data_IF_760548490845
#
_entry.id   IF_760548490845
#
_cell.length_a   1.000
_cell.length_b   1.000
_cell.length_c   1.000
_cell.angle_alpha   90.00
_cell.angle_beta   90.00
_cell.angle_gamma   90.00
#
_symmetry.space_group_name_H-M   'P 1'
#
loop_
_entity.id
_entity.type
_entity.pdbx_description
1 polymer ?
#
# COMPACT_ATOMS: atom_id res chain seq x y z
N UNK A 1 29.27 49.83 9.13
CA UNK A 1 28.44 49.51 8.06
C UNK A 1 28.39 48.17 7.33
N UNK A 2 30.07 47.73 6.84
CA UNK A 2 30.81 47.22 6.14
C UNK A 2 30.34 45.88 6.60
N UNK A 3 30.61 45.62 8.10
CA UNK A 3 30.77 44.31 9.48
C UNK A 3 29.19 44.22 9.51
N UNK A 4 28.44 44.59 9.52
CA UNK A 4 27.13 44.51 9.46
C UNK A 4 26.84 43.99 8.49
N UNK A 5 27.22 44.29 7.42
CA UNK A 5 26.27 43.57 5.97
C UNK A 5 27.01 42.24 5.98
N UNK A 6 28.10 41.95 6.05
CA UNK A 6 28.75 40.83 6.21
C UNK A 6 28.51 39.78 6.74
N UNK A 7 28.21 39.78 8.37
CA UNK A 7 27.45 39.74 9.54
C UNK A 7 26.33 39.02 8.74
N UNK A 8 25.12 39.65 8.61
CA UNK A 8 23.87 39.32 7.74
C UNK A 8 23.95 38.61 6.92
N UNK A 9 25.08 38.36 5.92
CA UNK A 9 25.00 37.71 5.05
C UNK A 9 25.54 35.99 4.97
N UNK A 10 26.43 36.57 6.10
CA UNK A 10 26.92 34.63 6.72
C UNK A 10 26.11 34.50 7.41
N UNK A 11 24.97 34.93 8.14
CA UNK A 11 23.92 34.52 9.07
C UNK A 11 22.46 33.84 8.14
N UNK A 12 22.65 34.76 6.45
CA UNK A 12 21.81 33.98 5.45
C UNK A 12 21.79 33.34 5.17
N UNK A 13 23.07 33.02 4.85
CA UNK A 13 23.79 31.65 4.18
C UNK A 13 23.78 30.14 5.05
N UNK A 14 24.09 30.36 6.31
CA UNK A 14 23.85 29.64 7.55
C UNK A 14 22.11 28.93 7.46
N UNK A 15 21.11 29.30 6.83
CA UNK A 15 19.86 28.65 7.07
C UNK A 15 19.74 28.34 5.61
N UNK A 16 20.30 28.21 4.71
CA UNK A 16 19.61 27.84 3.73
C UNK A 16 20.77 25.74 3.41
N UNK A 17 21.51 25.78 4.15
CA UNK A 17 22.41 24.16 4.15
C UNK A 17 21.44 22.95 4.40
N UNK A 18 19.92 23.35 4.59
CA UNK A 18 18.95 22.86 5.57
C UNK A 18 18.15 21.69 4.41
N UNK A 19 18.85 21.07 3.54
CA UNK A 19 18.31 20.31 2.56
C UNK A 19 18.74 19.25 3.23
N UNK A 20 18.52 18.24 4.04
CA UNK A 20 18.99 16.56 4.23
C UNK A 20 18.65 16.02 2.68
N UNK A 21 19.46 15.08 2.16
CA UNK A 21 19.42 14.63 1.18
C UNK A 21 18.41 13.87 1.24
N UNK A 22 16.95 14.74 0.56
CA UNK A 22 15.68 13.92 -0.22
C UNK A 22 16.23 12.68 -1.11
N UNK A 23 15.50 11.35 -0.71
CA UNK A 23 15.35 10.29 -1.60
C UNK A 23 14.75 10.89 -2.69
N UNK A 24 15.00 11.18 -4.03
CA UNK A 24 14.59 11.47 -5.61
C UNK A 24 13.39 10.34 -5.73
N UNK A 25 12.37 10.64 -6.02
CA UNK A 25 11.38 10.29 -6.06
C UNK A 25 11.42 8.93 -7.06
N UNK A 26 12.24 8.84 -8.45
CA UNK A 26 12.59 7.96 -8.86
C UNK A 26 13.08 6.82 -8.18
N UNK A 27 13.56 6.91 -7.38
CA UNK A 27 14.47 6.18 -6.47
C UNK A 27 13.49 5.07 -5.19
N UNK A 28 11.76 5.52 -5.05
CA UNK A 28 10.91 4.67 -4.46
C UNK A 28 10.17 3.84 -5.53
N UNK A 29 9.74 3.27 -4.99
CA UNK A 29 8.72 2.12 -5.14
C UNK A 29 7.55 2.73 -3.95
N UNK A 30 6.19 2.53 -5.07
CA UNK A 30 5.10 3.45 -4.29
C UNK A 30 3.79 2.72 -4.20
N UNK A 31 3.26 1.33 -3.59
CA UNK A 31 2.10 0.43 -3.74
C UNK A 31 1.45 1.17 -3.16
N UNK A 32 0.21 0.92 -4.21
CA UNK A 32 -1.23 1.68 -3.93
C UNK A 32 -2.24 -0.13 -3.02
N UNK A 33 -1.48 -0.75 -3.52
CA UNK A 33 -2.62 -1.62 -2.67
C UNK A 33 -1.49 -2.46 -1.82
N UNK A 34 -1.81 -3.56 -1.06
CA UNK A 34 -1.12 -4.69 0.06
C UNK A 34 -1.68 -5.35 0.29
N UNK A 35 -1.38 -6.79 -0.78
CA UNK A 35 -1.74 -7.96 0.09
C UNK A 35 -1.36 -8.85 1.16
N UNK A 36 -1.56 -9.24 2.11
CA UNK A 36 -1.40 -10.38 3.27
C UNK A 36 -1.90 -11.39 3.34
N UNK A 37 -1.10 -12.72 2.50
CA UNK A 37 -1.61 -14.01 2.68
C UNK A 37 -1.21 -14.87 3.69
N UNK A 38 -1.54 -15.76 4.78
CA UNK A 38 -1.02 -17.06 5.17
C UNK A 38 -0.36 -17.74 4.24
N UNK A 39 1.37 -17.91 4.64
CA UNK A 39 2.12 -18.83 3.61
C UNK A 39 2.69 -20.01 4.56
N UNK A 40 3.02 -20.85 4.24
CA UNK A 40 3.90 -22.33 4.71
C UNK A 40 5.05 -21.87 5.56
N UNK A 41 6.02 -20.80 4.99
CA UNK A 41 6.97 -19.80 5.85
C UNK A 41 6.45 -18.86 6.65
N UNK A 42 5.08 -18.69 6.74
CA UNK A 42 4.72 -17.91 7.75
C UNK A 42 3.39 -16.40 6.85
N UNK A 43 4.32 -15.45 6.59
CA UNK A 43 3.31 -14.79 5.33
C UNK A 43 3.47 -14.31 3.84
N UNK A 44 3.16 -13.95 3.56
CA UNK A 44 3.05 -13.72 2.04
C UNK A 44 2.55 -12.27 1.72
N UNK A 45 3.56 -11.30 1.47
CA UNK A 45 3.41 -9.69 0.98
C UNK A 45 2.90 -9.44 -0.68
N UNK A 46 1.99 -8.97 -1.17
CA UNK A 46 2.01 -9.00 -2.29
C UNK A 46 1.81 -7.04 -2.70
N UNK A 47 2.44 -6.32 -3.27
CA UNK A 47 2.80 -4.97 -3.40
C UNK A 47 1.95 -4.70 -4.68
N UNK A 48 0.82 -4.02 -5.02
CA UNK A 48 0.11 -3.74 -5.68
C UNK A 48 0.52 -2.08 -6.37
N UNK A 49 1.13 -1.76 -7.17
CA UNK A 49 2.02 -1.16 -8.16
C UNK A 49 1.08 -0.20 -9.06
N UNK A 50 0.56 1.18 -8.71
CA UNK A 50 -0.13 1.49 -9.55
C UNK A 50 0.13 1.91 -10.98
N UNK A 51 -0.97 2.11 -12.04
CA UNK A 51 -0.43 2.19 -13.81
C UNK A 51 0.35 3.80 -14.06
N UNK A 52 1.89 3.79 -14.23
CA UNK A 52 1.71 4.89 -14.99
C UNK A 52 1.74 5.03 -16.28
N UNK A 53 1.33 4.25 -16.84
CA UNK A 53 1.21 4.77 -18.10
C UNK A 53 0.59 5.87 -18.93
N UNK A 54 -0.34 6.52 -18.23
CA UNK A 54 -1.32 6.90 -18.31
C UNK A 54 -0.86 8.85 -18.07
N UNK A 55 0.16 8.58 -16.56
CA UNK A 55 0.51 9.78 -16.17
C UNK A 55 1.79 10.28 -17.19
N UNK A 56 3.01 9.55 -17.86
CA UNK A 56 3.96 10.60 -18.36
C UNK A 56 3.44 10.96 -20.13
N UNK A 57 2.73 10.98 -20.52
CA UNK A 57 2.01 11.28 -21.74
C UNK A 57 2.88 10.70 -23.19
N UNK A 58 4.01 9.63 -22.88
CA UNK A 58 5.14 9.16 -23.45
C UNK A 58 4.67 7.84 -23.91
N UNK A 59 3.72 7.69 -25.10
CA UNK A 59 3.68 6.26 -25.49
C UNK A 59 5.25 6.08 -26.32
N UNK A 60 5.42 4.98 -25.10
CA UNK A 60 6.54 3.89 -25.31
C UNK A 60 6.15 2.73 -25.00
N UNK A 61 5.63 1.97 -25.96
CA UNK A 61 5.54 0.61 -26.24
C UNK A 61 6.51 -0.04 -25.42
N UNK A 62 6.60 -0.21 -23.82
CA UNK A 62 7.48 -1.06 -23.23
C UNK A 62 6.52 -2.39 -23.47
N UNK A 63 7.15 -3.11 -24.30
CA UNK A 63 6.30 -4.76 -24.66
C UNK A 63 6.92 -5.36 -23.30
N UNK A 64 6.78 -5.08 -22.38
CA UNK A 64 7.42 -5.92 -20.78
C UNK A 64 6.21 -5.64 -20.31
N UNK A 65 5.09 -6.29 -20.52
CA UNK A 65 4.05 -6.88 -19.44
C UNK A 65 4.81 -6.92 -17.67
N UNK A 66 5.53 -6.23 -17.81
CA UNK A 66 6.37 -6.50 -16.13
C UNK A 66 5.14 -6.64 -14.65
N UNK A 67 4.91 -7.42 -14.02
CA UNK A 67 4.59 -8.04 -13.22
C UNK A 67 3.98 -6.42 -12.65
N UNK A 68 3.28 -5.62 -12.54
CA UNK A 68 2.51 -4.90 -11.94
C UNK A 68 2.68 -5.31 -10.09
N UNK A 69 2.55 -5.89 -10.18
CA UNK A 69 2.99 -6.88 -8.35
C UNK A 69 3.99 -7.36 -7.85
N UNK A 70 4.82 -7.37 -6.57
CA UNK A 70 5.61 -7.42 -6.32
C UNK A 70 5.30 -8.80 -5.07
N UNK A 71 6.17 -10.21 -5.01
CA UNK A 71 5.42 -10.81 -4.39
C UNK A 71 6.77 -11.14 -3.08
N UNK A 72 6.56 -11.34 -1.79
CA UNK A 72 7.92 -11.49 -0.71
C UNK A 72 7.05 -12.66 -0.41
N UNK A 73 7.66 -13.87 -0.15
CA UNK A 73 7.09 -14.62 1.04
C UNK A 73 8.49 -14.70 2.57
N UNK A 74 8.40 -14.44 4.01
CA UNK A 74 8.75 -15.16 4.67
C UNK A 74 7.95 -15.00 6.10
N UNK A 75 8.55 -15.28 7.19
CA UNK A 75 8.71 -16.04 8.44
C UNK A 75 7.41 -14.66 9.06
N UNK A 76 7.81 -13.93 9.11
CA UNK A 76 7.40 -11.97 9.39
C UNK A 76 7.90 -10.67 8.52
N UNK A 77 7.26 -9.74 9.02
CA UNK A 77 7.60 -8.88 8.03
C UNK A 77 9.31 -8.01 8.34
N UNK A 78 9.09 -8.43 9.12
CA UNK A 78 11.23 -7.67 9.52
C UNK A 78 12.03 -8.42 8.61
N UNK A 79 11.54 -9.87 8.41
CA UNK A 79 12.34 -10.91 7.47
C UNK A 79 12.16 -10.44 6.05
N UNK A 80 10.65 -9.93 5.53
CA UNK A 80 10.38 -9.57 4.29
C UNK A 80 11.09 -8.52 4.41
N UNK A 81 11.12 -7.96 4.84
CA UNK A 81 11.85 -5.98 4.45
C UNK A 81 13.06 -6.29 4.20
N UNK A 82 13.72 -6.87 4.96
CA UNK A 82 15.35 -8.00 4.91
C UNK A 82 15.37 -8.24 3.45
N UNK A 83 14.61 -8.73 3.22
CA UNK A 83 14.91 -9.62 1.58
C UNK A 83 14.28 -8.75 0.57
N UNK A 84 13.35 -7.31 0.75
CA UNK A 84 13.18 -6.58 0.04
C UNK A 84 14.41 -5.04 -0.26
N UNK A 85 14.90 -5.04 0.95
CA UNK A 85 16.46 -4.70 0.79
C UNK A 85 17.34 -4.83 0.47
N UNK A 86 17.61 -6.64 0.17
CA UNK A 86 18.60 -7.22 -0.15
C UNK A 86 18.61 -7.61 -1.28
N UNK A 87 17.12 -7.18 -2.55
CA UNK A 87 16.45 -8.15 -3.81
C UNK A 87 15.90 -6.25 -4.86
N UNK A 88 15.77 -5.46 -4.14
CA UNK A 88 14.91 -4.50 -4.56
C UNK A 88 15.49 -3.19 -5.12
N UNK A 89 16.07 -2.78 -6.24
CA UNK A 89 17.12 -1.42 -6.09
C UNK A 89 16.35 -0.32 -5.27
N UNK A 90 14.80 0.07 -5.19
CA UNK A 90 14.16 1.02 -5.09
C UNK A 90 13.67 0.62 -3.85
N UNK A 91 13.77 2.29 -3.00
CA UNK A 91 13.04 2.02 -1.19
C UNK A 91 11.57 2.02 -1.52
N UNK A 92 11.53 1.12 -0.90
CA UNK A 92 9.65 1.07 -0.49
C UNK A 92 9.20 2.12 0.64
N UNK A 93 8.21 2.89 -0.55
CA UNK A 93 7.37 4.36 0.36
C UNK A 93 5.77 3.35 0.39
N UNK A 94 5.28 3.03 1.50
CA UNK A 94 4.08 2.89 2.06
C UNK A 94 2.94 3.86 1.93
N UNK A 95 3.46 5.36 1.88
CA UNK A 95 2.93 6.17 2.23
C UNK A 95 1.84 7.08 1.22
N UNK A 96 1.44 5.99 -0.35
CA UNK A 96 0.34 6.11 -0.78
C UNK A 96 -0.56 4.47 -1.06
N UNK A 97 -0.52 4.06 0.50
CA UNK A 97 -1.15 2.75 0.41
C UNK A 97 -2.84 3.53 0.70
N UNK A 98 -3.80 2.96 -0.38
CA UNK A 98 -5.22 2.89 -0.47
C UNK A 98 -5.80 2.00 0.47
N UNK A 99 -5.38 0.80 -0.33
CA UNK A 99 -5.95 -0.84 0.00
C UNK A 99 -4.93 -1.71 0.64
N UNK A 100 -5.87 -2.80 1.98
CA UNK A 100 -5.44 -3.07 2.39
C UNK A 100 -6.18 -4.89 1.60
N UNK A 101 -6.04 -5.98 1.45
CA UNK A 101 -6.65 -7.08 1.32
C UNK A 101 -5.87 -8.37 2.30
N UNK A 102 -6.62 -8.58 2.94
CA UNK A 102 -6.14 -10.52 3.94
C UNK A 102 -6.82 -11.01 3.57
N UNK A 103 -5.88 -12.09 2.95
CA UNK A 103 -6.31 -13.38 2.74
C UNK A 103 -6.93 -14.23 3.49
N UNK A 104 -8.14 -14.93 3.53
CA UNK A 104 -9.18 -15.39 4.83
C UNK A 104 -8.17 -16.32 5.79
N UNK A 105 -7.50 -17.08 4.79
CA UNK A 105 -6.80 -17.94 6.23
C UNK A 105 -6.06 -17.16 6.96
N UNK A 106 -5.82 -15.92 6.76
CA UNK A 106 -5.05 -15.44 7.79
C UNK A 106 -5.87 -14.74 8.90
N UNK A 107 -6.73 -13.94 8.12
CA UNK A 107 -8.00 -13.71 8.92
C UNK A 107 -8.43 -14.82 9.85
N UNK A 108 -8.92 -16.15 9.74
CA UNK A 108 -9.23 -17.01 10.16
C UNK A 108 -8.27 -17.60 11.32
N UNK A 109 -7.40 -17.75 10.82
CA UNK A 109 -6.08 -17.91 12.23
C UNK A 109 -5.57 -17.09 13.03
N UNK A 110 -6.37 -15.61 13.02
CA UNK A 110 -6.08 -14.80 13.89
C UNK A 110 -4.67 -14.20 13.63
N UNK A 111 -3.90 -13.94 12.79
CA UNK A 111 -2.85 -13.73 11.82
C UNK A 111 -2.74 -11.95 11.90
N UNK A 112 -4.26 -11.30 11.44
CA UNK A 112 -4.43 -10.41 11.30
C UNK A 112 -3.71 -9.26 12.33
N UNK A 113 -3.79 -10.01 13.40
CA UNK A 113 -3.03 -8.71 14.33
C UNK A 113 -1.94 -8.47 14.34
N UNK A 114 -0.97 -9.69 13.97
CA UNK A 114 0.85 -9.14 13.97
C UNK A 114 0.23 -7.99 12.45
N UNK A 115 -0.15 -8.08 11.55
CA UNK A 115 -0.44 -7.11 10.13
C UNK A 115 -0.84 -5.78 10.90
N UNK A 116 -1.82 -6.17 11.59
CA UNK A 116 -2.26 -4.53 12.40
C UNK A 116 -1.15 -3.86 13.36
N UNK A 117 -0.77 -4.72 14.03
CA UNK A 117 0.42 -4.30 14.65
C UNK A 117 1.65 -3.55 13.69
N UNK A 118 2.19 -4.41 12.82
CA UNK A 118 3.18 -3.87 11.90
C UNK A 118 2.54 -2.60 11.44
N UNK A 119 1.73 -2.42 10.91
CA UNK A 119 0.93 -1.31 10.03
C UNK A 119 0.99 -0.04 10.79
N UNK A 120 0.62 -0.36 12.50
CA UNK A 120 0.68 0.57 13.64
C UNK A 120 1.86 1.25 13.67
N UNK A 121 3.38 0.59 13.28
CA UNK A 121 4.60 1.18 13.82
C UNK A 121 5.01 2.18 12.20
N UNK A 122 4.25 1.76 11.06
CA UNK A 122 4.28 2.10 9.96
C UNK A 122 4.19 3.74 9.84
N UNK A 123 4.62 4.78 9.87
CA UNK A 123 4.80 6.27 10.11
C UNK A 123 3.85 6.61 9.11
N UNK A 124 4.23 6.15 7.66
CA UNK A 124 3.67 6.59 6.52
C UNK A 124 2.38 6.43 5.77
N UNK A 125 2.20 5.00 6.05
CA UNK A 125 0.81 4.40 6.07
C UNK A 125 -0.44 4.87 7.01
N UNK A 126 -1.46 5.62 6.12
CA UNK A 126 -2.79 6.43 6.46
C UNK A 126 -4.10 5.11 6.69
N UNK A 127 -4.02 5.89 7.92
CA UNK A 127 -5.38 5.10 9.11
C UNK A 127 -6.68 5.25 7.75
N UNK A 128 -6.95 5.90 7.04
CA UNK A 128 -7.81 6.13 5.78
C UNK A 128 -7.61 5.11 4.74
N UNK A 129 -6.92 4.44 4.89
CA UNK A 129 -6.65 3.64 3.97
C UNK A 129 -8.16 1.97 4.19
N UNK A 130 -9.35 1.74 2.86
CA UNK A 130 -9.77 0.35 3.01
C UNK A 130 -9.10 -1.12 3.27
N UNK A 131 -9.87 -1.59 3.73
CA UNK A 131 -9.55 -2.67 4.38
C UNK A 131 -10.12 -4.16 3.97
N UNK A 132 -9.77 -4.83 3.34
CA UNK A 132 -10.85 -6.61 2.25
C UNK A 132 -10.39 -7.44 2.78
N UNK A 133 -11.58 -8.47 2.87
CA UNK A 133 -10.57 -9.98 3.08
C UNK A 133 -10.89 -10.16 1.84
N UNK A 134 -9.61 -11.14 1.45
CA UNK A 134 -10.01 -12.53 0.03
C UNK A 134 -9.64 -14.10 0.35
N UNK A 135 -10.57 -14.61 -0.79
CA UNK A 135 -10.04 -16.04 -0.93
C UNK A 135 -8.55 -15.61 -0.64
N UNK A 136 -7.58 -15.59 -1.14
CA UNK A 136 -5.88 -14.91 -1.91
C UNK A 136 -6.34 -13.57 -2.24
N UNK A 137 -5.43 -13.13 -1.11
CA UNK A 137 -5.02 -11.12 -1.86
C UNK A 137 -3.88 -11.39 -2.82
N UNK A 138 -3.03 -11.93 -2.81
CA UNK A 138 -2.04 -12.49 -4.11
C UNK A 138 -2.92 -12.29 -5.32
N UNK A 139 -4.26 -13.42 -5.44
CA UNK A 139 -5.09 -13.07 -6.45
C UNK A 139 -5.92 -11.83 -7.06
N UNK A 140 -6.31 -10.90 -5.91
CA UNK A 140 -7.13 -10.06 -5.95
C UNK A 140 -5.96 -8.59 -6.58
N UNK A 141 -5.03 -8.84 -6.24
CA UNK A 141 -3.49 -8.02 -6.49
C UNK A 141 -3.12 -7.86 -7.98
N UNK A 142 -2.77 -9.52 -8.46
CA UNK A 142 -2.86 -9.57 -9.92
C UNK A 142 -3.61 -9.55 -10.64
N UNK A 143 -4.90 -9.12 -10.30
CA UNK A 143 -5.80 -8.65 -11.31
C UNK A 143 -5.73 -7.27 -11.95
N UNK A 144 -6.03 -7.24 -13.34
CA UNK A 144 -5.93 -6.12 -14.05
C UNK A 144 -7.61 -5.64 -14.63
N UNK A 145 -8.06 -4.35 -15.06
CA UNK A 145 -8.83 -3.99 -15.87
C UNK A 145 -8.42 -3.70 -16.81
N UNK A 146 -9.88 -4.00 -17.74
CA UNK A 146 -9.63 -4.18 -19.37
C UNK A 146 -8.80 -2.63 -19.68
N UNK A 147 -8.95 -1.69 -18.85
CA UNK A 147 -8.26 -0.18 -18.82
C UNK A 147 -6.54 -0.27 -18.63
N UNK A 148 -6.65 -1.12 -18.06
CA UNK A 148 -4.88 -1.83 -17.74
C UNK A 148 -4.95 -1.26 -16.01
N UNK A 149 -6.14 -1.28 -15.46
CA UNK A 149 -5.92 0.12 -13.80
C UNK A 149 -5.35 -1.47 -13.30
N UNK A 150 -4.49 -0.83 -12.09
CA UNK A 150 -4.37 -1.93 -10.59
C UNK A 150 -5.78 -2.12 -10.08
N UNK A 151 -5.75 -3.16 -9.46
CA UNK A 151 -6.96 -3.95 -8.32
C UNK A 151 -6.87 -2.72 -7.37
N UNK A 152 -5.78 -2.03 -7.16
CA UNK A 152 -5.62 -0.93 -6.02
C UNK A 152 -6.63 0.23 -6.38
N UNK A 153 -5.87 0.40 -7.82
CA UNK A 153 -6.93 1.87 -8.75
C UNK A 153 -8.02 1.46 -8.57
N UNK A 154 -8.66 0.22 -9.39
CA UNK A 154 -10.18 -0.21 -9.54
C UNK A 154 -11.23 0.03 -8.18
N UNK A 155 -10.49 -0.91 -6.92
CA UNK A 155 -11.37 -0.96 -5.90
C UNK A 155 -11.25 0.24 -4.93
N UNK A 156 -10.30 1.29 -5.29
CA UNK A 156 -10.74 2.58 -4.59
C UNK A 156 -11.07 3.49 -5.45
N UNK A 157 -11.73 3.53 -6.61
CA UNK A 157 -12.34 4.33 -7.74
C UNK A 157 -13.87 3.65 -7.19
N UNK A 158 -13.85 2.17 -7.73
CA UNK A 158 -15.23 1.58 -7.09
C UNK A 158 -15.88 2.01 -5.99
N UNK A 159 -15.05 2.89 -4.80
CA UNK A 159 -15.40 2.58 -3.07
C UNK A 159 -15.90 4.46 -3.34
N UNK A 160 -15.18 4.79 -3.86
CA UNK A 160 -15.38 6.43 -4.17
C UNK A 160 -16.34 6.83 -4.91
N UNK A 161 -16.58 6.06 -5.55
CA UNK A 161 -18.03 6.56 -6.69
C UNK A 161 -18.80 5.53 -6.30
N UNK A 162 -19.36 4.80 -5.34
CA UNK A 162 -20.30 3.85 -4.81
C UNK A 162 -20.50 4.17 -3.45
N UNK A 163 -20.21 4.58 -2.47
CA UNK A 163 -19.95 4.82 -1.30
C UNK A 163 -21.33 5.67 -1.24
N UNK A 164 -21.37 6.79 -1.62
CA UNK A 164 -22.11 7.92 -1.68
C UNK A 164 -23.92 7.26 -2.12
N UNK A 165 -24.32 5.91 -2.76
CA UNK A 165 -24.74 5.34 -2.85
C UNK A 165 -25.55 4.49 -2.07
N UNK A 166 -24.78 4.22 -0.82
CA UNK A 166 -25.28 3.03 0.44
C UNK A 166 -24.88 1.81 -0.19
N UNK A 167 -24.67 1.84 -1.17
CA UNK A 167 -24.26 0.05 -1.79
C UNK A 167 -23.27 -0.65 -1.47
N UNK A 168 -22.43 0.07 -1.03
CA UNK A 168 -20.56 -0.14 -0.43
C UNK A 168 -20.36 0.25 0.61
N UNK A 169 -20.22 -0.89 1.41
CA UNK A 169 -19.51 -0.42 3.32
C UNK A 169 -18.03 -0.81 3.06
N UNK A 170 -17.22 0.30 3.62
CA UNK A 170 -16.42 0.19 3.39
C UNK A 170 -15.66 -0.01 4.82
N UNK A 171 -14.74 -0.52 5.17
CA UNK A 171 -14.10 -0.65 6.72
C UNK A 171 -12.67 -0.01 6.55
N UNK A 172 -12.45 0.82 7.65
CA UNK A 172 -11.04 1.74 7.32
C UNK A 172 -10.30 0.91 8.23
N UNK A 173 -8.82 0.92 8.31
CA UNK A 173 -7.86 0.86 9.08
C UNK A 173 -7.69 1.57 10.47
N UNK A 174 -8.05 2.52 10.47
CA UNK A 174 -8.46 3.21 11.65
C UNK A 174 -9.57 2.48 12.44
N UNK A 175 -10.71 2.05 11.87
CA UNK A 175 -11.81 1.03 12.68
C UNK A 175 -11.06 -0.24 13.08
N UNK A 176 -10.22 -1.26 12.04
CA UNK A 176 -9.92 -1.80 12.98
C UNK A 176 -8.87 -2.11 13.82
N UNK A 177 -8.02 -0.63 14.30
CA UNK A 177 -6.99 -0.32 15.23
C UNK A 177 -8.09 -0.04 16.53
N UNK A 178 -9.54 0.60 16.31
CA UNK A 178 -10.22 0.81 17.48
C UNK A 178 -10.90 -0.52 18.13
N UNK A 179 -11.24 -0.98 17.40
CA UNK A 179 -11.83 -2.39 17.51
C UNK A 179 -10.91 -3.42 18.33
N UNK A 180 -9.61 -3.92 17.15
CA UNK A 180 -8.46 -4.62 18.29
C UNK A 180 -7.65 -3.99 19.42
N UNK A 181 -8.03 -2.95 19.48
CA UNK A 181 -7.82 -2.42 21.22
C UNK A 181 -8.29 -1.83 22.15
N UNK A 182 -9.78 -2.20 21.46
CA UNK A 182 -10.67 -1.96 22.59
C UNK A 182 -11.38 -3.50 23.11
N UNK A 183 -11.41 -4.01 22.03
CA UNK A 183 -12.39 -5.48 22.10
C UNK A 183 -11.25 -6.74 22.03
N UNK A 184 -9.97 -6.72 21.30
CA UNK A 184 -9.01 -8.12 20.52
C UNK A 184 -10.03 -8.47 19.46
N UNK A 185 -10.97 -7.75 19.03
CA UNK A 185 -12.08 -8.27 17.37
C UNK A 185 -11.43 -7.41 16.12
N UNK A 186 -11.58 -8.54 14.99
CA UNK A 186 -11.59 -8.13 13.83
C UNK A 186 -13.40 -7.33 13.60
N UNK A 187 -13.57 -6.95 12.66
CA UNK A 187 -15.00 -6.14 12.56
C UNK A 187 -14.94 -7.35 11.52
N UNK A 188 -16.14 -7.44 10.92
CA UNK A 188 -16.53 -8.10 9.55
C UNK A 188 -16.11 -7.50 8.52
N UNK A 189 -15.08 -8.04 7.50
CA UNK A 189 -14.65 -7.01 6.74
C UNK A 189 -15.50 -7.33 5.18
N UNK A 190 -15.64 -6.24 4.08
CA UNK A 190 -16.08 -6.52 3.12
C UNK A 190 -14.83 -7.28 2.45
N UNK A 191 -15.43 -8.26 1.80
CA UNK A 191 -14.78 -9.41 0.88
C UNK A 191 -15.04 -8.51 -1.10
N UNK A 192 -13.55 -8.96 -1.36
CA UNK A 192 -13.63 -8.53 -2.59
C UNK A 192 -13.03 -10.13 -3.43
N UNK A 193 -13.24 -10.16 -4.65
CA UNK A 193 -13.29 -11.37 -5.49
C UNK A 193 -13.64 -11.05 -6.61
N UNK A 194 -13.01 -12.12 -7.50
CA UNK A 194 -13.18 -11.96 -9.48
C UNK A 194 -14.34 -12.78 -9.49
N UNK A 195 -15.29 -11.96 -10.28
CA UNK A 195 -16.20 -12.97 -11.07
C UNK A 195 -16.19 -12.17 -12.58
N UNK A 196 -16.31 -13.35 -13.17
CA UNK A 196 -16.56 -13.07 -14.53
C UNK A 196 -15.59 -11.91 -15.11
N UNK A 197 -14.24 -11.93 -14.69
CA UNK A 197 -13.19 -11.51 -15.38
C UNK A 197 -13.26 -10.04 -14.40
N UNK A 198 -14.04 -9.64 -13.83
CA UNK A 198 -13.90 -8.07 -13.09
C UNK A 198 -14.34 -8.69 -11.76
N UNK A 199 -13.58 -7.28 -10.51
CA UNK A 199 -13.47 -6.80 -8.79
C UNK A 199 -14.64 -6.93 -8.63
N UNK A 200 -15.41 -7.33 -7.89
CA UNK A 200 -16.55 -7.40 -7.07
C UNK A 200 -16.28 -7.26 -5.64
N UNK A 201 -16.98 -6.31 -4.53
CA UNK A 201 -17.44 -6.15 -3.62
C UNK A 201 -18.59 -6.35 -2.68
N UNK A 202 -18.67 -7.42 -1.74
CA UNK A 202 -19.68 -7.78 -1.07
C UNK A 202 -19.20 -7.50 0.25
N UNK A 203 -20.47 -7.19 0.70
CA UNK A 203 -20.67 -7.11 2.53
C UNK A 203 -21.08 -8.02 3.29
#
# INVERSE_FOLDING_TARGET
RAVSVVTGILSVSLFMSGCGAAVEPEKRMYPMALGVDASEEGICLTYGMPDLSESTGQGKEEEDGGSRVLQISGADFTRIEKMYDQSQEKLLDMGHLQVLVMGRTLVEDGRWRMVLDYLKQEIFVGEDLYVFEAEDAGEILNWHGEDNSSAGEYITGLIRNRMSGGNITAVTLRELFYEKYKEDKILRLPIVKIRNGSLEVEV
#
